data_IF_910753843800
#
_entry.id   IF_910753843800
#
_cell.length_a   1.000
_cell.length_b   1.000
_cell.length_c   1.000
_cell.angle_alpha   90.00
_cell.angle_beta   90.00
_cell.angle_gamma   90.00
#
_symmetry.space_group_name_H-M   'P 1'
#
loop_
_entity.id
_entity.type
_entity.pdbx_description
1 polymer ?
#
# COMPACT_ATOMS: atom_id res chain seq x y z
N UNK A 1 11.33 -8.33 -10.46
CA UNK A 1 10.11 -7.25 -10.32
C UNK A 1 10.50 -6.39 -8.79
N UNK A 2 10.31 -5.82 -9.29
CA UNK A 2 10.96 -4.39 -7.86
C UNK A 2 10.47 -4.84 -7.03
N UNK A 3 9.21 -5.35 -6.90
CA UNK A 3 8.53 -5.52 -5.15
C UNK A 3 9.21 -6.59 -4.60
N UNK A 4 9.74 -8.12 -4.93
CA UNK A 4 10.51 -8.94 -4.66
C UNK A 4 11.37 -8.40 -4.62
N UNK A 5 12.31 -7.52 -5.50
CA UNK A 5 13.90 -7.73 -4.69
C UNK A 5 13.79 -6.81 -3.74
N UNK A 6 12.97 -6.06 -3.05
CA UNK A 6 12.57 -5.28 -1.99
C UNK A 6 12.50 -6.04 -1.25
N UNK A 7 11.43 -6.62 -0.94
CA UNK A 7 11.36 -7.73 0.20
C UNK A 7 12.50 -8.40 0.45
N UNK A 8 13.09 -9.18 -0.89
CA UNK A 8 14.51 -10.06 -0.90
C UNK A 8 15.88 -9.35 -0.27
N UNK A 9 16.03 -7.95 -0.56
CA UNK A 9 17.12 -6.88 -0.26
C UNK A 9 17.23 -6.93 1.60
N UNK A 10 15.61 -6.23 2.12
CA UNK A 10 15.40 -6.62 3.55
C UNK A 10 15.95 -8.20 4.30
N UNK A 11 15.24 -9.26 4.12
CA UNK A 11 14.85 -10.38 4.37
C UNK A 11 16.44 -10.76 4.24
N UNK A 12 17.92 -11.05 3.47
CA UNK A 12 18.82 -11.04 3.24
C UNK A 12 19.78 -10.09 4.78
N UNK A 13 19.47 -9.11 4.75
CA UNK A 13 20.10 -8.41 5.83
C UNK A 13 19.66 -8.93 7.24
N UNK A 14 18.29 -9.21 7.47
CA UNK A 14 17.13 -10.06 8.60
C UNK A 14 16.61 -8.81 8.96
N UNK A 15 15.52 -8.15 8.20
CA UNK A 15 15.01 -6.59 8.28
C UNK A 15 13.78 -6.61 7.70
N UNK A 16 12.60 -6.16 7.91
CA UNK A 16 11.61 -6.27 7.38
C UNK A 16 11.33 -4.95 6.51
N UNK A 17 10.42 -5.19 5.55
CA UNK A 17 9.82 -3.99 4.73
C UNK A 17 9.24 -2.86 5.75
N UNK A 18 9.59 -1.89 4.67
CA UNK A 18 8.55 -0.90 5.01
C UNK A 18 8.02 -0.02 4.02
N UNK A 19 6.67 -0.34 4.06
CA UNK A 19 5.68 -0.13 3.19
C UNK A 19 4.78 1.31 3.33
N UNK A 20 4.93 2.10 2.53
CA UNK A 20 3.83 3.72 3.11
C UNK A 20 3.25 3.99 2.60
N UNK A 21 2.13 4.57 2.69
CA UNK A 21 0.42 4.74 1.84
C UNK A 21 0.83 6.35 1.91
N UNK A 22 -0.26 6.87 0.80
CA UNK A 22 -0.58 8.27 0.71
C UNK A 22 -1.20 7.92 -0.61
N UNK A 23 -2.47 9.59 -0.06
CA UNK A 23 -3.20 9.71 -0.91
C UNK A 23 -2.62 10.20 -2.11
N UNK A 24 -3.18 10.56 -3.36
CA UNK A 24 -2.49 10.90 -4.36
C UNK A 24 -3.15 12.65 -5.27
N UNK A 25 -2.54 13.51 -4.96
CA UNK A 25 -3.18 15.28 -5.04
C UNK A 25 -3.75 15.51 -3.98
N UNK A 26 -3.71 15.06 -2.58
CA UNK A 26 -3.45 15.40 -1.43
C UNK A 26 -2.94 16.89 -1.13
N UNK A 27 -3.31 17.91 -1.44
CA UNK A 27 -2.78 19.04 -1.54
C UNK A 27 -1.71 19.16 -2.91
N UNK A 28 -2.02 18.73 -4.13
CA UNK A 28 -1.44 18.66 -5.46
C UNK A 28 -0.46 17.65 -5.83
N UNK A 29 0.15 17.66 -6.70
CA UNK A 29 0.96 16.99 -7.07
C UNK A 29 2.42 17.08 -6.73
N UNK A 30 2.58 18.28 -6.40
CA UNK A 30 4.10 18.57 -5.97
C UNK A 30 4.34 18.15 -5.01
N UNK A 31 3.08 18.08 -3.91
CA UNK A 31 3.40 18.09 -2.16
C UNK A 31 3.28 16.63 -2.44
N UNK A 32 2.57 15.77 -3.52
CA UNK A 32 2.29 14.19 -3.14
C UNK A 32 4.17 13.82 -3.45
N UNK A 33 4.36 13.94 -4.71
CA UNK A 33 5.48 14.14 -5.05
C UNK A 33 7.10 14.36 -4.04
N UNK A 34 7.24 15.46 -3.15
CA UNK A 34 7.72 15.62 -2.68
C UNK A 34 7.72 14.69 -1.25
N UNK A 35 6.21 14.54 -1.00
CA UNK A 35 6.03 13.58 0.33
C UNK A 35 6.53 12.35 0.13
N UNK A 36 6.90 11.87 -1.38
CA UNK A 36 6.72 10.59 -1.83
C UNK A 36 8.00 10.28 -1.56
N UNK A 37 8.75 11.40 -2.12
CA UNK A 37 10.31 11.20 -1.93
C UNK A 37 11.22 11.91 -0.37
N UNK A 38 10.31 12.13 0.07
CA UNK A 38 10.25 12.09 1.66
C UNK A 38 10.38 10.80 2.61
N UNK A 39 9.57 10.15 2.01
CA UNK A 39 9.47 8.55 2.30
C UNK A 39 10.48 7.69 1.87
N UNK A 40 10.69 7.68 1.04
CA UNK A 40 11.89 7.30 -0.11
C UNK A 40 13.31 7.13 0.76
N UNK A 41 13.55 8.72 0.69
CA UNK A 41 14.86 8.97 1.26
C UNK A 41 14.88 8.44 3.02
N UNK A 42 13.76 8.41 3.69
CA UNK A 42 13.22 8.09 5.19
C UNK A 42 13.74 6.50 4.82
N UNK A 43 13.84 5.48 3.92
CA UNK A 43 13.95 4.20 3.85
C UNK A 43 12.30 3.79 3.61
N UNK A 44 11.52 4.10 3.42
CA UNK A 44 10.64 2.95 2.75
C UNK A 44 10.84 2.17 1.74
N UNK A 45 10.10 1.19 1.64
CA UNK A 45 11.01 0.01 0.35
C UNK A 45 9.73 -0.13 -0.55
N UNK A 46 8.57 0.31 -0.56
CA UNK A 46 7.52 0.26 -1.62
C UNK A 46 6.12 1.82 -0.89
N UNK A 47 5.89 2.17 -2.06
CA UNK A 47 5.03 3.09 -1.85
C UNK A 47 3.75 2.82 -2.33
N UNK A 48 2.55 2.98 -1.13
CA UNK A 48 1.59 2.29 -1.91
C UNK A 48 0.47 4.17 -1.87
N UNK A 49 -0.02 4.05 -3.37
CA UNK A 49 -0.49 4.92 -3.92
C UNK A 49 -1.78 5.05 -3.91
N UNK A 50 -2.62 5.73 -3.02
CA UNK A 50 -4.19 5.93 -3.24
C UNK A 50 -4.77 6.45 -4.19
N UNK A 51 -5.94 5.62 -4.84
CA UNK A 51 -6.26 6.68 -5.96
C UNK A 51 -7.68 7.24 -5.28
N UNK A 52 -7.26 9.02 -5.23
CA UNK A 52 -9.27 9.23 -4.51
C UNK A 52 -9.94 8.71 -5.29
N UNK A 53 -10.95 8.59 -4.12
CA UNK A 53 -12.52 7.81 -4.92
C UNK A 53 -13.67 8.63 -3.96
N UNK A 54 -14.68 8.62 -4.60
CA UNK A 54 -15.73 9.18 -3.91
C UNK A 54 -16.62 8.97 -2.85
N UNK A 55 -16.58 7.42 -3.05
CA UNK A 55 -17.29 6.59 -2.30
C UNK A 55 -16.83 5.57 -1.70
N UNK A 56 -15.52 5.61 -0.66
CA UNK A 56 -14.89 4.19 -0.63
C UNK A 56 -15.91 3.95 0.78
N UNK A 57 -15.56 2.47 1.00
CA UNK A 57 -15.89 1.42 1.86
C UNK A 57 -14.90 1.09 2.69
N UNK A 58 -13.60 1.23 1.73
CA UNK A 58 -12.23 0.44 2.69
C UNK A 58 -11.92 1.15 3.62
N UNK A 59 -11.86 2.68 3.27
CA UNK A 59 -11.16 3.59 4.13
C UNK A 59 -11.43 4.31 5.65
N UNK A 60 -10.58 4.27 6.65
CA UNK A 60 -11.04 5.02 7.43
C UNK A 60 -11.40 6.77 7.54
N UNK A 61 -11.86 7.67 8.46
CA UNK A 61 -12.71 8.85 8.15
C UNK A 61 -11.18 9.74 7.40
N UNK A 62 -9.49 9.61 8.21
CA UNK A 62 -8.73 10.52 7.29
C UNK A 62 -8.18 9.97 6.38
N UNK A 63 -8.23 8.88 5.27
CA UNK A 63 -7.95 8.61 4.32
C UNK A 63 -9.22 9.21 3.40
N UNK A 64 -10.71 9.00 3.80
CA UNK A 64 -11.90 9.30 3.19
C UNK A 64 -11.76 10.97 2.88
N UNK A 65 -11.37 11.92 4.15
CA UNK A 65 -11.38 13.09 4.29
C UNK A 65 -10.15 13.99 3.11
N UNK A 66 -8.75 12.91 3.14
CA UNK A 66 -7.37 13.22 2.14
C UNK A 66 -8.46 13.53 0.65
N UNK A 67 -8.71 12.02 0.20
CA UNK A 67 -9.25 11.22 -0.87
C UNK A 67 -10.79 12.84 -1.26
N UNK A 68 -11.11 13.24 -0.16
CA UNK A 68 -12.23 14.09 -0.86
C UNK A 68 -11.24 15.63 -0.76
N UNK A 69 -10.84 16.05 -0.37
CA UNK A 69 -9.55 16.87 -0.54
C UNK A 69 -9.04 17.43 -2.07
N UNK A 70 -8.34 15.86 -2.03
CA UNK A 70 -7.90 15.76 -3.54
C UNK A 70 -8.65 15.62 -4.58
N UNK A 71 -10.12 15.19 -4.62
CA UNK A 71 -10.74 15.04 -5.56
C UNK A 71 -11.47 16.77 -5.84
N UNK A 72 -11.20 17.41 -4.47
CA UNK A 72 -11.85 18.87 -4.93
C UNK A 72 -10.68 19.57 -5.46
N UNK A 73 -9.37 19.67 -5.12
CA UNK A 73 -8.48 20.06 -5.88
C UNK A 73 -7.80 19.49 -7.47
N UNK A 74 -8.86 18.72 -7.93
CA UNK A 74 -9.12 18.63 -9.35
C UNK A 74 -8.41 17.79 -9.32
N UNK A 75 -7.77 16.27 -8.57
CA UNK A 75 -6.88 15.39 -9.19
C UNK A 75 -7.89 14.29 -9.61
N UNK A 76 -6.97 13.52 -11.11
CA UNK A 76 -7.09 13.13 -11.82
C UNK A 76 -6.78 11.88 -12.42
N UNK A 77 -6.75 10.30 -12.52
CA UNK A 77 -6.57 9.58 -12.72
C UNK A 77 -4.86 9.68 -13.77
N UNK A 78 -5.15 10.18 -14.83
CA UNK A 78 -4.62 11.04 -15.95
C UNK A 78 -3.53 12.06 -15.41
N UNK A 79 -3.20 12.67 -14.50
CA UNK A 79 -2.28 13.36 -13.82
C UNK A 79 -1.56 12.50 -12.72
N UNK A 80 -1.65 11.50 -11.88
CA UNK A 80 -1.28 10.43 -11.25
C UNK A 80 -0.29 9.54 -12.22
N UNK A 81 -0.62 9.51 -12.64
CA UNK A 81 -0.23 8.67 -13.82
C UNK A 81 1.40 9.58 -14.71
N UNK A 82 1.00 10.47 -14.61
CA UNK A 82 2.11 11.82 -15.23
C UNK A 82 2.96 12.03 -13.94
N UNK A 83 2.39 12.14 -12.95
CA UNK A 83 3.41 12.59 -11.51
C UNK A 83 4.12 11.11 -11.16
N UNK A 84 3.36 9.80 -11.29
CA UNK A 84 4.53 8.77 -11.19
C UNK A 84 5.65 8.45 -12.47
N UNK A 85 5.29 9.16 -13.54
CA UNK A 85 6.25 8.67 -14.67
C UNK A 85 7.47 10.20 -14.00
N UNK A 86 7.19 11.09 -13.67
CA UNK A 86 8.57 12.03 -13.33
C UNK A 86 8.73 11.76 -12.16
N UNK A 87 7.96 10.83 -11.17
CA UNK A 87 8.93 10.13 -9.94
C UNK A 87 9.48 9.12 -10.22
N UNK A 88 9.12 8.33 -11.48
CA UNK A 88 10.30 7.21 -11.92
C UNK A 88 11.67 7.62 -12.72
N UNK A 89 11.60 8.53 -12.42
CA UNK A 89 12.77 9.52 -13.04
C UNK A 89 13.88 9.59 -11.95
N UNK A 90 13.58 9.50 -10.79
CA UNK A 90 14.02 9.84 -9.48
C UNK A 90 14.45 8.31 -8.50
N UNK A 91 13.48 7.35 -8.60
CA UNK A 91 13.84 6.19 -7.57
C UNK A 91 13.16 5.19 -8.80
N UNK A 92 13.91 4.17 -8.57
CA UNK A 92 13.76 2.58 -8.60
C UNK A 92 12.62 2.14 -7.35
N UNK A 93 12.42 2.84 -6.33
CA UNK A 93 10.84 1.89 -5.15
C UNK A 93 10.28 1.85 -6.01
N UNK A 94 9.27 0.44 -5.56
CA UNK A 94 8.58 0.09 -5.85
C UNK A 94 7.14 0.57 -5.78
N UNK A 95 5.97 1.02 -6.95
CA UNK A 95 4.74 1.82 -6.58
C UNK A 95 3.66 0.84 -6.87
N UNK A 96 3.01 0.94 -5.74
CA UNK A 96 1.75 0.25 -5.98
C UNK A 96 0.13 1.00 -5.98
N UNK A 97 -0.60 1.05 -6.80
CA UNK A 97 -1.61 1.69 -6.83
C UNK A 97 -2.94 0.63 -5.99
N UNK A 98 -3.30 1.91 -5.13
CA UNK A 98 -4.61 1.24 -4.57
C UNK A 98 -5.74 1.81 -4.81
N UNK A 99 -6.52 1.31 -5.55
CA UNK A 99 -7.84 1.69 -6.06
C UNK A 99 -9.12 0.82 -5.87
N UNK A 100 -10.51 1.27 -6.37
CA UNK A 100 -11.88 0.59 -6.60
C UNK A 100 -11.70 0.24 -7.82
N UNK A 101 -12.27 -0.93 -8.31
CA UNK A 101 -12.62 -1.53 -9.73
C UNK A 101 -13.16 -0.70 -10.69
N UNK A 102 -13.93 0.19 -9.70
CA UNK A 102 -14.82 0.93 -10.78
C UNK A 102 -14.07 2.21 -11.80
N UNK A 103 -12.49 2.38 -11.15
CA UNK A 103 -12.07 3.36 -11.62
C UNK A 103 -11.31 2.58 -13.07
N UNK A 104 -10.97 1.21 -12.47
CA UNK A 104 -10.21 0.63 -13.76
C UNK A 104 -11.04 0.21 -15.07
N UNK A 105 -12.10 -0.18 -14.63
CA UNK A 105 -13.49 -0.14 -15.29
C UNK A 105 -13.29 0.58 -16.27
N UNK A 106 -14.25 1.81 -15.29
CA UNK A 106 -14.09 3.02 -16.05
C UNK A 106 -12.93 3.96 -16.90
N UNK A 107 -11.83 3.62 -16.57
CA UNK A 107 -11.09 4.29 -17.75
C UNK A 107 -10.76 3.07 -18.69
N UNK A 108 -10.81 1.80 -18.91
CA UNK A 108 -10.90 0.68 -19.48
C UNK A 108 -9.49 -0.25 -19.13
N UNK A 109 -9.65 -1.79 -18.69
CA UNK A 109 -8.56 -2.05 -18.29
C UNK A 109 -7.83 -2.58 -19.01
N UNK A 110 -7.42 -2.79 -20.09
CA UNK A 110 -6.44 -2.69 -21.27
C UNK A 110 -5.48 -1.48 -21.24
N UNK A 111 -6.12 -0.38 -21.12
CA UNK A 111 -5.62 0.81 -20.99
C UNK A 111 -5.03 1.41 -20.11
N UNK A 112 -5.33 1.03 -18.66
CA UNK A 112 -4.78 1.56 -17.00
C UNK A 112 -3.81 0.37 -17.40
N UNK A 113 -3.90 -1.12 -17.71
CA UNK A 113 -2.71 -1.30 -17.19
C UNK A 113 -1.42 -1.33 -18.50
N UNK A 114 -1.53 -0.93 -19.35
CA UNK A 114 -1.06 -0.09 -20.92
C UNK A 114 -0.08 0.38 -20.00
N UNK A 115 -0.80 1.58 -19.37
CA UNK A 115 -0.20 3.12 -18.54
C UNK A 115 0.24 2.39 -17.25
N UNK A 116 0.00 1.84 -16.50
CA UNK A 116 0.97 0.94 -15.57
C UNK A 116 2.07 0.51 -15.74
N UNK A 117 2.28 0.03 -16.93
CA UNK A 117 3.72 -0.88 -17.43
C UNK A 117 4.24 0.65 -17.72
N UNK A 118 3.77 1.78 -18.95
CA UNK A 118 4.51 2.58 -19.09
C UNK A 118 5.39 3.57 -18.34
N UNK A 119 4.69 3.38 -16.89
CA UNK A 119 4.78 4.28 -15.98
C UNK A 119 5.36 3.89 -14.62
N UNK A 120 6.03 2.78 -15.09
CA UNK A 120 6.53 1.87 -13.68
C UNK A 120 5.82 1.63 -12.46
N UNK A 121 4.30 1.40 -12.76
CA UNK A 121 3.61 0.50 -11.40
C UNK A 121 3.77 -0.86 -11.41
N UNK A 122 4.15 -1.78 -10.21
CA UNK A 122 4.22 -2.62 -9.65
C UNK A 122 3.57 -2.97 -10.05
N UNK A 123 2.50 -3.12 -8.78
CA UNK A 123 1.37 -3.51 -8.29
C UNK A 123 0.34 -2.86 -8.26
N UNK A 124 -1.07 -3.62 -8.18
CA UNK A 124 -2.60 -2.87 -7.82
C UNK A 124 -2.89 -3.23 -6.77
N UNK A 125 -3.30 -2.85 -5.88
CA UNK A 125 -4.48 -3.10 -4.81
C UNK A 125 -6.12 -2.81 -5.38
N UNK A 126 -6.91 -3.88 -5.05
CA UNK A 126 -8.12 -3.30 -5.12
C UNK A 126 -9.33 -3.83 -3.93
N UNK A 127 -9.00 -3.45 -2.78
CA UNK A 127 -9.93 -3.51 -1.27
C UNK A 127 -11.29 -4.19 -1.56
N UNK A 128 -11.63 -3.92 -2.66
CA UNK A 128 -13.59 -4.40 -2.70
C UNK A 128 -13.66 -5.73 -3.62
N UNK A 129 -12.37 -5.59 -4.22
CA UNK A 129 -12.62 -6.81 -5.48
C UNK A 129 -12.37 -8.77 -4.55
N UNK A 130 -13.68 -9.08 -4.16
CA UNK A 130 -13.74 -10.44 -4.12
C UNK A 130 -12.76 -11.59 -4.51
N UNK A 131 -12.34 -12.56 -4.02
CA UNK A 131 -10.81 -12.95 -4.49
C UNK A 131 -11.43 -14.08 -5.88
N UNK A 132 -12.96 -14.56 -5.34
CA UNK A 132 -13.53 -14.89 -6.75
C UNK A 132 -13.92 -14.42 -8.14
N UNK A 133 -13.76 -13.09 -8.03
CA UNK A 133 -13.79 -12.27 -9.27
C UNK A 133 -12.27 -11.61 -9.49
N UNK A 134 -11.58 -11.85 -8.89
CA UNK A 134 -9.97 -10.78 -9.37
C UNK A 134 -9.29 -11.59 -11.07
N UNK A 135 -10.36 -12.30 -11.39
CA UNK A 135 -9.67 -12.92 -12.95
C UNK A 135 -9.95 -12.26 -13.71
N UNK A 136 -11.21 -11.16 -13.27
CA UNK A 136 -11.36 -9.85 -14.28
C UNK A 136 -10.45 -8.86 -14.51
N UNK A 137 -9.24 -8.69 -13.60
CA UNK A 137 -8.36 -7.92 -13.92
C UNK A 137 -6.93 -8.91 -14.02
N UNK A 138 -6.82 -10.21 -13.39
CA UNK A 138 -5.56 -10.54 -12.74
C UNK A 138 -4.95 -10.73 -14.27
N UNK A 139 -5.73 -11.79 -15.62
CA UNK A 139 -4.68 -11.95 -16.72
C UNK A 139 -4.13 -10.65 -17.22
N UNK A 140 -4.98 -9.15 -17.67
CA UNK A 140 -4.47 -7.99 -18.23
C UNK A 140 -3.51 -7.70 -17.17
N UNK A 141 -3.24 -7.70 -15.96
CA UNK A 141 -2.23 -7.22 -15.00
C UNK A 141 -0.97 -8.28 -15.10
N UNK A 142 -1.21 -9.23 -15.36
CA UNK A 142 0.06 -10.19 -15.04
C UNK A 142 0.61 -9.90 -16.62
N UNK A 143 -0.14 -9.79 -17.60
CA UNK A 143 0.71 -9.58 -19.11
C UNK A 143 1.02 -8.39 -19.34
N UNK A 144 0.61 -7.52 -18.44
CA UNK A 144 1.55 -6.15 -18.24
C UNK A 144 2.73 -6.15 -17.35
N UNK A 145 3.03 -6.80 -16.88
CA UNK A 145 3.95 -7.27 -15.52
C UNK A 145 3.68 -6.24 -14.40
N UNK A 146 2.49 -6.00 -14.03
CA UNK A 146 1.41 -5.66 -12.55
C UNK A 146 1.37 -6.52 -12.20
N UNK A 147 1.77 -6.91 -10.38
CA UNK A 147 1.67 -7.89 -9.80
C UNK A 147 -0.22 -6.96 -9.49
N UNK A 148 -1.23 -8.07 -9.25
CA UNK A 148 -2.71 -8.10 -8.80
C UNK A 148 -1.97 -8.54 -6.89
N UNK A 149 -2.11 -7.14 -6.18
CA UNK A 149 -1.68 -7.71 -4.46
C UNK A 149 -3.09 -8.32 -3.93
N UNK A 150 -2.86 -9.63 -3.53
CA UNK A 150 -4.24 -10.31 -2.69
C UNK A 150 -3.98 -9.12 -1.68
N UNK A 151 -5.29 -9.52 -0.52
CA UNK A 151 -5.76 -9.17 0.64
C UNK A 151 -6.27 -10.44 1.51
N UNK A 152 -5.85 -10.29 2.54
CA UNK A 152 -5.94 -11.28 3.22
C UNK A 152 -6.49 -10.95 4.97
N UNK A 153 -8.04 -11.15 5.72
CA UNK A 153 -8.34 -10.69 6.42
C UNK A 153 -8.69 -11.98 7.87
N UNK A 154 -8.43 -11.63 9.15
CA UNK A 154 -8.88 -12.87 9.79
C UNK A 154 -9.95 -12.94 9.92
N UNK A 155 -10.87 -12.50 8.75
CA UNK A 155 -12.48 -13.20 8.58
C UNK A 155 -12.19 -13.68 7.32
N UNK A 156 -11.32 -13.89 6.68
CA UNK A 156 -11.32 -14.69 5.10
C UNK A 156 -10.98 -16.55 5.62
N UNK A 157 -11.33 -16.79 6.58
CA UNK A 157 -11.32 -18.41 7.06
C UNK A 157 -10.97 -19.31 6.15
N UNK A 158 -12.04 -19.87 6.00
CA UNK A 158 -11.09 -21.75 5.00
C UNK A 158 -10.56 -20.22 3.76
N UNK A 159 -11.06 -19.24 3.38
CA UNK A 159 -10.40 -18.65 1.95
C UNK A 159 -9.17 -18.07 1.75
N UNK A 160 -8.22 -17.95 3.08
CA UNK A 160 -6.60 -17.73 2.99
C UNK A 160 -5.58 -18.70 2.58
N UNK A 161 -5.77 -20.04 2.61
CA UNK A 161 -5.59 -21.19 2.00
C UNK A 161 -5.36 -20.56 0.29
N UNK A 162 -6.47 -20.21 -0.39
CA UNK A 162 -6.88 -20.37 -1.64
C UNK A 162 -6.07 -19.09 -2.09
N UNK A 163 -6.06 -17.88 -1.22
CA UNK A 163 -5.63 -16.48 -1.47
C UNK A 163 -4.18 -16.62 -0.98
N UNK A 164 -3.77 -16.97 -0.43
CA UNK A 164 -2.71 -17.53 0.05
C UNK A 164 -1.63 -17.96 -1.00
N UNK A 165 -2.17 -19.31 -1.53
CA UNK A 165 -1.55 -19.81 -2.84
C UNK A 165 -1.17 -19.29 -4.27
N UNK A 166 -2.45 -18.15 -4.29
CA UNK A 166 -2.51 -17.67 -5.60
C UNK A 166 -1.94 -16.09 -5.30
N UNK A 167 -1.53 -15.82 -4.32
CA UNK A 167 -0.74 -14.27 -4.40
C UNK A 167 0.32 -13.96 -4.94
N UNK A 168 0.21 -13.06 -5.64
CA UNK A 168 1.41 -12.18 -6.32
C UNK A 168 2.60 -10.99 -5.64
N UNK A 169 3.47 -10.74 -5.89
CA UNK A 169 4.22 -9.62 -5.16
C UNK A 169 4.22 -9.51 -3.72
N UNK A 170 3.61 -9.64 -2.83
CA UNK A 170 2.83 -9.53 -1.57
C UNK A 170 1.89 -10.26 -1.23
N UNK A 171 1.95 -10.60 -0.31
CA UNK A 171 0.00 -10.41 0.75
C UNK A 171 0.01 -9.95 1.66
N UNK A 172 -0.79 -8.84 1.22
CA UNK A 172 -1.66 -7.94 2.11
C UNK A 172 -2.38 -8.25 3.37
N UNK A 173 -1.65 -8.38 4.68
CA UNK A 173 -2.71 -8.92 5.55
C UNK A 173 -3.26 -7.76 6.54
N UNK A 174 -4.42 -7.61 6.74
CA UNK A 174 -5.44 -6.56 7.47
C UNK A 174 -5.38 -6.99 8.40
N UNK A 175 -4.94 -6.14 9.70
CA UNK A 175 -4.67 -6.26 10.78
C UNK A 175 -6.27 -6.84 11.96
N UNK A 176 -6.97 -6.54 11.28
CA UNK A 176 -8.29 -6.09 11.83
C UNK A 176 -9.63 -6.26 11.16
N UNK A 177 -10.58 -6.60 11.54
CA UNK A 177 -12.37 -6.55 10.85
C UNK A 177 -12.27 -5.56 11.36
N UNK A 178 -12.86 -4.73 9.78
CA UNK A 178 -13.40 -2.66 9.81
C UNK A 178 -12.29 -2.07 9.32
N UNK A 179 -12.63 -1.04 9.29
CA UNK A 179 -12.25 0.29 8.33
C UNK A 179 -10.74 0.62 8.51
N UNK A 180 -9.48 1.27 7.99
CA UNK A 180 -8.60 2.09 8.24
C UNK A 180 -8.67 2.78 8.97
N UNK A 181 -7.93 2.59 9.99
CA UNK A 181 -7.69 4.06 11.31
C UNK A 181 -6.65 3.75 12.78
N UNK A 182 -6.27 4.33 13.13
CA UNK A 182 -4.97 4.22 14.43
C UNK A 182 -5.84 3.37 15.82
N UNK A 183 -5.66 2.44 16.03
CA UNK A 183 -5.53 1.75 17.30
C UNK A 183 -4.36 1.62 17.90
N UNK A 184 -5.33 1.47 19.80
CA UNK A 184 -4.21 1.10 20.08
C UNK A 184 -3.81 -0.54 21.06
N UNK A 185 -5.01 -1.62 20.77
CA UNK A 185 -5.13 -2.98 20.83
C UNK A 185 -5.63 -3.40 19.43
N UNK A 186 -5.36 -4.71 19.68
CA UNK A 186 -5.03 -5.57 18.53
C UNK A 186 -6.21 -7.05 19.24
N UNK A 187 -7.17 -7.20 18.40
CA UNK A 187 -7.75 -8.62 19.41
C UNK A 187 -8.02 -10.11 18.61
N UNK A 188 -6.82 -9.85 17.50
CA UNK A 188 -7.02 -10.66 16.62
C UNK A 188 -5.82 -11.67 17.46
N UNK A 189 -5.76 -13.34 17.55
CA UNK A 189 -4.75 -14.49 17.52
C UNK A 189 -3.34 -13.84 16.46
N UNK A 190 -2.53 -13.27 16.37
CA UNK A 190 -1.61 -12.97 15.43
C UNK A 190 -1.02 -14.48 14.87
N UNK A 191 -0.65 -14.79 16.11
CA UNK A 191 0.20 -16.50 16.03
C UNK A 191 -0.72 -17.52 15.13
N UNK A 192 -1.83 -17.51 15.68
CA UNK A 192 -2.74 -18.30 14.58
C UNK A 192 -3.12 -18.07 12.91
N UNK A 193 -3.58 -16.67 12.83
CA UNK A 193 -3.55 -15.85 11.64
C UNK A 193 -2.52 -15.95 10.49
N UNK A 194 -1.22 -15.73 11.26
CA UNK A 194 0.19 -15.82 10.10
C UNK A 194 0.47 -17.38 10.41
N UNK A 195 0.52 -17.80 11.19
CA UNK A 195 0.77 -19.41 10.78
C UNK A 195 0.11 -20.49 9.58
N UNK A 196 -1.20 -19.77 9.31
CA UNK A 196 -2.00 -20.29 8.69
C UNK A 196 -1.72 -20.10 7.01
N UNK A 197 -0.93 -19.02 6.78
CA UNK A 197 -0.86 -18.15 6.07
C UNK A 197 0.87 -18.64 5.36
N UNK A 198 1.67 -18.92 6.12
CA UNK A 198 2.78 -19.45 6.20
C UNK A 198 3.04 -20.81 6.01
N UNK A 199 2.07 -21.63 6.62
CA UNK A 199 2.02 -23.27 5.90
C UNK A 199 1.13 -22.85 4.08
N UNK A 200 0.83 -22.34 3.32
CA UNK A 200 0.20 -22.10 2.44
C UNK A 200 0.67 -21.52 1.03
N UNK A 201 2.33 -20.55 1.64
CA UNK A 201 2.59 -19.43 0.25
C UNK A 201 4.23 -19.25 1.22
N UNK A 202 4.81 -19.39 0.24
CA UNK A 202 6.36 -18.73 0.65
C UNK A 202 6.46 -16.89 -0.31
N UNK A 203 5.20 -16.90 -0.65
CA UNK A 203 5.35 -14.80 -0.73
C UNK A 203 5.14 -14.44 0.32
N UNK A 204 6.01 -13.13 0.52
CA UNK A 204 6.35 -12.29 1.35
C UNK A 204 5.06 -11.92 2.09
N UNK A 205 4.88 -11.58 3.11
CA UNK A 205 3.44 -10.74 4.28
C UNK A 205 3.76 -9.77 4.67
N UNK A 206 2.97 -8.71 4.04
CA UNK A 206 2.97 -7.40 5.17
C UNK A 206 1.73 -7.09 5.97
N UNK A 207 1.75 -6.68 6.82
CA UNK A 207 0.69 -6.32 8.14
C UNK A 207 0.29 -4.59 7.84
N UNK A 208 -0.89 -4.72 7.52
CA UNK A 208 -1.12 -2.97 7.59
C UNK A 208 -2.74 -3.17 8.47
N UNK A 209 -3.02 -1.79 8.40
CA UNK A 209 -4.21 -1.70 9.48
C UNK A 209 -3.80 -0.74 11.23
N UNK A 210 -4.18 -0.14 11.24
CA UNK A 210 -4.21 0.55 12.88
C UNK A 210 -2.68 0.87 13.24
N UNK A 211 -1.42 0.73 12.44
CA UNK A 211 0.01 1.00 13.43
C UNK A 211 0.45 2.32 12.72
N UNK A 212 0.38 3.07 14.43
CA UNK A 212 0.56 4.43 14.12
C UNK A 212 1.84 4.91 14.58
N UNK A 213 2.55 4.01 14.80
CA UNK A 213 3.94 4.76 14.91
C UNK A 213 4.91 3.67 15.25
N UNK A 214 6.08 4.08 15.35
CA UNK A 214 7.79 2.74 15.10
C UNK A 214 6.85 1.72 16.20
N UNK A 215 6.67 1.61 17.75
CA UNK A 215 6.97 0.84 18.56
C UNK A 215 5.50 -0.02 17.64
N UNK A 216 4.65 -0.12 17.39
CA UNK A 216 3.67 -0.54 17.15
C UNK A 216 4.00 -1.60 15.41
N UNK A 217 4.54 -0.81 14.93
CA UNK A 217 6.12 -1.39 13.62
C UNK A 217 6.11 -2.51 13.93
N UNK A 218 7.72 -2.14 14.99
CA UNK A 218 8.16 -3.33 15.62
C UNK A 218 7.43 -4.42 16.00
N UNK A 219 6.65 -4.56 16.93
CA UNK A 219 5.82 -5.23 17.38
C UNK A 219 4.84 -5.98 16.12
N UNK A 220 4.40 -5.86 15.12
CA UNK A 220 3.76 -6.30 14.07
C UNK A 220 5.12 -6.95 13.14
N UNK A 221 5.80 -6.33 13.26
CA UNK A 221 7.15 -6.53 12.01
C UNK A 221 7.66 -8.34 12.72
N UNK A 222 7.38 -8.51 13.74
CA UNK A 222 7.32 -9.91 14.39
C UNK A 222 6.42 -10.94 13.80
N UNK A 223 5.49 -10.93 13.41
CA UNK A 223 4.75 -11.79 12.65
C UNK A 223 4.94 -11.72 10.89
N UNK A 224 5.72 -10.88 10.29
CA UNK A 224 5.53 -10.71 8.60
C UNK A 224 6.93 -10.73 8.44
N UNK A 225 7.05 -10.11 7.11
CA UNK A 225 8.18 -9.73 6.24
C UNK A 225 8.38 -8.11 6.28
N UNK A 226 6.96 -7.33 6.19
CA UNK A 226 6.61 -6.23 5.57
C UNK A 226 5.43 -5.57 6.91
N UNK A 227 5.82 -4.30 7.18
CA UNK A 227 4.47 -3.52 7.72
C UNK A 227 4.15 -2.61 6.98
N UNK A 228 2.80 -2.05 6.93
CA UNK A 228 2.11 -0.98 5.72
C UNK A 228 1.50 0.29 6.84
N UNK A 229 1.89 1.57 6.93
CA UNK A 229 1.88 2.52 7.22
C UNK A 229 0.90 3.66 6.54
N UNK A 230 -0.26 3.97 6.59
CA UNK A 230 -1.30 4.55 6.12
C UNK A 230 -1.83 5.68 6.72
N UNK A 231 -2.68 6.16 7.77
CA UNK A 231 -3.59 6.89 8.39
C UNK A 231 -2.38 7.59 8.90
N UNK A 232 -1.58 6.92 9.56
CA UNK A 232 -0.85 7.94 10.23
C UNK A 232 0.09 8.99 9.44
N UNK A 233 0.94 8.68 8.22
CA UNK A 233 1.21 9.35 7.22
C UNK A 233 0.19 10.57 6.78
N UNK A 234 -1.08 9.94 6.40
CA UNK A 234 -2.47 10.96 5.44
C UNK A 234 -2.52 12.02 6.65
N UNK A 235 -2.40 11.82 8.32
CA UNK A 235 -2.31 12.73 9.17
C UNK A 235 -1.71 13.63 9.07
N UNK A 236 -0.50 13.31 8.79
CA UNK A 236 0.90 14.01 9.00
C UNK A 236 0.39 15.60 7.69
N UNK A 237 0.43 14.85 6.80
CA UNK A 237 0.04 15.80 5.56
C UNK A 237 -1.18 16.22 5.69
N UNK A 238 -2.34 15.42 6.29
CA UNK A 238 -3.35 16.81 6.54
C UNK A 238 -3.11 17.89 7.64
N UNK A 239 -2.25 17.66 8.26
CA UNK A 239 -2.05 18.57 9.81
C UNK A 239 -1.14 19.85 9.23
N UNK A 240 -0.17 19.31 8.03
CA UNK A 240 0.89 20.43 7.87
C UNK A 240 0.94 20.74 6.34
N UNK A 241 0.19 20.32 5.28
CA UNK A 241 -0.35 20.91 3.99
C UNK A 241 1.09 20.92 3.07
N UNK A 242 1.28 21.50 2.65
CA UNK A 242 1.96 21.67 1.74
C UNK A 242 4.32 21.60 2.64
N UNK A 243 3.76 22.00 3.95
CA UNK A 243 5.05 22.23 4.63
C UNK A 243 5.19 20.34 5.35
N UNK A 244 4.50 19.67 5.14
CA UNK A 244 4.67 18.22 5.36
C UNK A 244 5.49 17.22 4.88
N UNK A 245 6.48 17.73 4.10
CA UNK A 245 7.40 16.09 3.57
C UNK A 245 8.56 16.11 4.61
N UNK A 246 8.94 17.23 5.19
CA UNK A 246 9.90 17.38 6.62
C UNK A 246 9.56 16.51 7.85
N UNK A 247 7.99 16.32 7.86
CA UNK A 247 7.13 15.85 9.39
C UNK A 247 7.28 14.28 8.57
N UNK A 248 6.74 13.93 7.14
CA UNK A 248 6.26 12.57 6.54
C UNK A 248 8.08 12.31 6.34
N UNK A 249 8.99 12.79 6.57
CA UNK A 249 10.58 12.05 6.32
C UNK A 249 10.97 11.70 7.73
N UNK A 250 10.91 12.95 8.84
CA UNK A 250 10.88 12.10 10.12
C UNK A 250 10.14 11.04 11.03
N UNK A 251 9.09 11.01 10.33
CA UNK A 251 8.15 10.08 10.78
C UNK A 251 8.75 8.51 10.27
N UNK A 252 8.85 8.74 9.15
CA UNK A 252 8.99 7.56 8.37
C UNK A 252 10.71 6.96 8.50
N UNK A 253 11.19 8.11 8.95
CA UNK A 253 12.68 7.63 9.70
C UNK A 253 12.77 7.12 10.88
N UNK A 254 11.67 7.20 11.56
CA UNK A 254 11.40 6.67 12.93
C UNK A 254 10.88 5.40 13.02
N UNK A 255 10.14 4.94 11.29
CA UNK A 255 9.44 3.99 11.28
C UNK A 255 10.64 2.89 11.18
N UNK A 256 11.49 3.07 10.12
CA UNK A 256 12.39 2.73 9.67
C UNK A 256 13.54 1.93 10.53
N UNK A 257 14.00 2.85 11.44
CA UNK A 257 15.03 3.01 12.42
C UNK A 257 14.49 1.66 13.21
N UNK A 258 13.07 1.48 13.73
CA UNK A 258 12.47 0.56 14.57
C UNK A 258 12.73 -0.68 14.06
N UNK A 259 11.93 -0.47 12.49
CA UNK A 259 12.56 -2.30 11.99
C UNK A 259 13.64 -2.66 11.84
N UNK A 260 14.42 -1.66 11.48
CA UNK A 260 16.25 -2.46 12.23
C UNK A 260 16.69 -2.41 13.03
N UNK A 261 16.40 -2.32 14.19
CA UNK A 261 16.72 -2.52 15.54
C UNK A 261 16.12 -4.58 16.15
#
# INVERSE_FOLDING_TARGET
>A
MRIKEAFEKRKTNGQKALITYIVSGDFGYETTKKNIMSMVNAGADIIEIGIPFSDPIAEGIVIQEASQHSLEGGTTLAGIFKMVKELRNETDTPFVMMMYPNTIYRFGTERFFDLCNECGIDGVIVPDMPFEEKDEIQETATAHGVDNISLVTPASHDRIESIAKDAEGFLYCVSSIGVTGTRNEFTTDFDAFFDVIKKNTEIPCAVGFGISGPQQAKKMSRYCDGVIVGSAIVKIISEYGEDSPKKVYEFTKGLRDALDE
#
